data_IF_232788259266
#
_entry.id   IF_232788259266
#
_cell.length_a   1.000
_cell.length_b   1.000
_cell.length_c   1.000
_cell.angle_alpha   90.00
_cell.angle_beta   90.00
_cell.angle_gamma   90.00
#
_symmetry.space_group_name_H-M   'P 1'
#
loop_
_entity.id
_entity.type
_entity.pdbx_description
1 polymer ?
#
# COMPACT_ATOMS: atom_id res chain seq x y z
N UNK A 1 -4.01 -5.11 2.37
CA UNK A 1 -3.05 -5.49 1.18
C UNK A 1 -3.37 -7.02 1.97
N UNK A 2 -3.27 -7.67 0.30
CA UNK A 2 -3.48 -9.33 0.34
C UNK A 2 -1.68 -9.52 0.53
N UNK A 3 -1.11 -9.74 1.62
CA UNK A 3 0.25 -10.42 1.12
C UNK A 3 0.33 -11.44 0.68
N UNK A 4 0.74 -11.70 -0.79
CA UNK A 4 0.78 -12.99 -1.92
C UNK A 4 2.45 -13.69 -1.78
N UNK A 5 2.47 -14.83 -1.34
CA UNK A 5 3.40 -15.04 -1.09
C UNK A 5 4.04 -16.20 -1.88
N UNK A 6 3.63 -15.71 -3.09
CA UNK A 6 4.57 -15.67 -4.28
C UNK A 6 4.32 -15.65 -5.29
N UNK A 7 5.00 -14.94 -6.54
CA UNK A 7 4.54 -14.52 -8.26
C UNK A 7 3.98 -16.12 -8.33
N UNK A 8 4.18 -16.87 -8.20
CA UNK A 8 4.00 -18.55 -9.12
C UNK A 8 1.66 -18.24 -9.32
N UNK A 9 1.67 -18.28 -9.70
CA UNK A 9 -0.09 -18.95 -10.06
C UNK A 9 0.19 -19.60 -10.52
N UNK A 10 -1.48 -20.35 -10.05
CA UNK A 10 -1.65 -21.67 -10.70
C UNK A 10 -3.21 -21.97 -10.95
N UNK A 11 -3.36 -21.84 -12.43
CA UNK A 11 -4.23 -22.21 -13.30
C UNK A 11 -4.74 -23.52 -13.83
N UNK A 12 -3.98 -24.42 -13.27
CA UNK A 12 -4.34 -26.12 -13.62
C UNK A 12 -3.75 -27.08 -12.76
N UNK A 13 -3.90 -28.08 -12.39
CA UNK A 13 -3.38 -29.51 -12.10
C UNK A 13 -3.56 -28.83 -10.14
N UNK A 14 -2.54 -29.73 -9.63
CA UNK A 14 -2.64 -29.67 -8.62
C UNK A 14 -1.10 -29.11 -7.66
N UNK A 15 -1.20 -28.64 -6.63
CA UNK A 15 0.01 -27.18 -6.25
C UNK A 15 -0.40 -27.54 -4.51
N UNK A 16 0.53 -27.32 -3.82
CA UNK A 16 1.45 -27.31 -2.28
C UNK A 16 2.01 -26.25 -1.98
N UNK A 17 1.92 -25.91 -0.91
CA UNK A 17 2.77 -24.57 0.27
C UNK A 17 3.11 -24.86 1.54
N UNK A 18 4.02 -24.36 1.80
CA UNK A 18 3.48 -24.52 3.69
C UNK A 18 4.22 -23.11 4.00
N UNK A 19 3.65 -22.96 5.65
CA UNK A 19 3.87 -21.32 5.77
C UNK A 19 4.15 -21.51 7.79
N UNK A 20 5.71 -20.93 7.38
CA UNK A 20 5.40 -20.92 9.02
C UNK A 20 4.14 -19.87 10.08
N UNK A 21 3.29 -20.14 11.36
CA UNK A 21 2.95 -20.10 11.68
C UNK A 21 3.01 -19.90 13.71
N UNK A 22 4.37 -20.36 13.85
CA UNK A 22 4.79 -20.12 15.07
C UNK A 22 4.95 -18.96 15.75
N UNK A 23 4.54 -18.93 17.05
CA UNK A 23 4.48 -17.80 18.22
C UNK A 23 3.75 -16.41 16.92
N UNK A 24 2.89 -16.84 16.39
CA UNK A 24 2.08 -16.22 15.62
C UNK A 24 0.55 -15.75 16.56
N UNK A 25 -0.03 -15.06 17.41
CA UNK A 25 -1.10 -14.54 18.10
C UNK A 25 -2.61 -14.40 16.99
N UNK A 26 -1.66 -14.51 15.72
CA UNK A 26 -2.95 -13.98 14.26
C UNK A 26 -2.24 -14.33 13.57
N UNK A 27 -3.00 -15.26 12.10
CA UNK A 27 -3.01 -15.20 10.75
C UNK A 27 -3.77 -15.66 10.04
N UNK A 28 -4.00 -15.47 8.48
CA UNK A 28 -4.96 -16.28 7.66
C UNK A 28 -4.31 -16.79 6.22
N UNK A 29 -4.02 -17.66 5.69
CA UNK A 29 -3.21 -18.67 5.17
C UNK A 29 -4.46 -19.29 3.80
N UNK A 30 -3.96 -19.20 3.06
CA UNK A 30 -4.73 -20.24 1.84
C UNK A 30 -4.58 -19.58 0.46
N UNK A 31 -5.73 -19.54 -0.55
CA UNK A 31 -5.70 -18.98 -1.79
C UNK A 31 -6.71 -17.71 -2.29
N UNK A 32 -6.47 -17.47 -3.02
CA UNK A 32 -7.01 -16.33 -3.73
C UNK A 32 -7.39 -16.08 -5.75
N UNK A 33 -8.08 -15.86 -6.14
CA UNK A 33 -7.90 -15.60 -7.73
C UNK A 33 -7.34 -14.44 -8.06
N UNK A 34 -7.24 -13.89 -9.31
CA UNK A 34 -6.84 -13.24 -9.59
C UNK A 34 -7.37 -11.63 -9.76
N UNK A 35 -8.90 -11.65 -10.02
CA UNK A 35 -9.57 -10.96 -10.29
C UNK A 35 -10.37 -9.50 -9.19
N UNK A 36 -9.44 -10.83 -7.85
CA UNK A 36 -10.51 -10.27 -6.51
C UNK A 36 -10.04 -8.96 -6.80
N UNK A 37 -11.08 -7.74 -6.52
CA UNK A 37 -11.16 -6.61 -6.30
C UNK A 37 -10.64 -6.76 -5.00
N UNK A 38 -9.46 -6.29 -4.45
CA UNK A 38 -8.93 -5.80 -3.46
C UNK A 38 -8.99 -4.56 -2.51
N UNK A 39 -10.01 -3.94 -3.39
CA UNK A 39 -9.94 -1.84 -2.50
C UNK A 39 -11.21 -2.05 -2.09
N UNK A 40 -12.10 -3.19 -2.27
CA UNK A 40 -13.23 -2.48 -1.60
C UNK A 40 -13.94 -3.50 -0.45
N UNK A 41 -14.65 -3.85 0.70
CA UNK A 41 -15.58 -4.55 1.23
C UNK A 41 -15.94 -5.82 0.43
N UNK A 42 -14.83 -6.64 0.81
CA UNK A 42 -15.37 -7.97 -0.09
C UNK A 42 -15.43 -8.78 1.25
N UNK A 43 -16.64 -9.43 1.44
CA UNK A 43 -16.97 -10.19 2.39
C UNK A 43 -15.67 -12.09 2.45
N UNK A 44 -14.94 -12.38 2.93
CA UNK A 44 -14.02 -13.17 2.38
C UNK A 44 -14.43 -14.66 2.69
N UNK A 45 -15.10 -15.10 1.30
CA UNK A 45 -15.68 -16.09 1.08
C UNK A 45 -15.00 -16.65 -0.11
N UNK A 46 -14.99 -18.18 -0.22
CA UNK A 46 -15.04 -18.79 -1.53
C UNK A 46 -15.63 -18.20 -2.55
N UNK A 47 -17.10 -17.88 -2.43
CA UNK A 47 -17.75 -17.01 -3.44
C UNK A 47 -17.18 -16.00 -4.24
N UNK A 48 -16.46 -15.17 -3.20
CA UNK A 48 -16.03 -14.07 -3.00
C UNK A 48 -14.37 -14.19 -3.92
N UNK A 49 -13.83 -15.39 -4.04
CA UNK A 49 -12.54 -15.75 -5.01
C UNK A 49 -11.51 -15.72 -3.87
N UNK A 50 -11.58 -16.23 -2.02
CA UNK A 50 -11.33 -16.42 -1.40
C UNK A 50 -11.31 -17.86 -0.63
N UNK A 51 -10.15 -18.85 -0.29
CA UNK A 51 -10.21 -20.00 0.55
C UNK A 51 -8.84 -20.09 1.18
N UNK A 52 -9.35 -19.45 2.65
CA UNK A 52 -8.49 -19.76 3.62
C UNK A 52 -8.67 -20.34 4.76
N UNK A 53 -7.69 -20.58 5.92
CA UNK A 53 -7.98 -20.52 7.19
C UNK A 53 -7.56 -19.46 7.97
N UNK A 54 -8.53 -18.95 8.85
CA UNK A 54 -7.92 -17.91 9.86
C UNK A 54 -7.72 -18.48 11.24
N UNK A 55 -6.56 -17.74 12.21
CA UNK A 55 -6.43 -18.26 13.43
C UNK A 55 -6.61 -16.74 14.30
N UNK A 56 -7.35 -16.27 15.16
CA UNK A 56 -6.88 -14.94 15.77
C UNK A 56 -8.27 -15.61 16.84
N UNK A 57 -7.68 -14.74 18.84
CA UNK A 57 -8.71 -14.87 19.95
C UNK A 57 -8.36 -16.57 20.12
N UNK A 58 -7.65 -17.29 19.95
CA UNK A 58 -7.47 -18.78 19.98
C UNK A 58 -8.77 -19.71 19.04
N UNK A 59 -9.31 -18.85 18.31
CA UNK A 59 -10.03 -19.84 17.11
C UNK A 59 -9.27 -20.17 15.83
N UNK A 60 -9.43 -20.98 15.66
CA UNK A 60 -9.27 -21.85 13.88
C UNK A 60 -10.55 -21.56 13.34
N UNK A 61 -10.88 -21.09 11.97
CA UNK A 61 -12.11 -20.58 11.42
C UNK A 61 -11.37 -21.07 9.74
N UNK A 62 -12.04 -21.80 9.11
CA UNK A 62 -12.05 -21.53 7.60
C UNK A 62 -13.23 -20.88 7.05
N UNK A 63 -12.94 -19.66 6.29
CA UNK A 63 -13.95 -18.59 5.88
C UNK A 63 -14.77 -18.99 4.53
N UNK A 64 -15.66 -20.18 4.94
CA UNK A 64 -16.62 -20.32 4.15
C UNK A 64 -17.86 -19.95 4.38
N UNK A 65 -18.97 -19.75 3.45
CA UNK A 65 -20.51 -19.19 4.01
C UNK A 65 -21.66 -20.46 4.21
N UNK A 66 -21.74 -20.60 5.53
CA UNK A 66 -21.39 -20.23 6.86
C UNK A 66 -19.97 -20.76 7.15
N UNK A 67 -19.23 -19.88 8.13
CA UNK A 67 -17.83 -19.85 8.74
C UNK A 67 -18.09 -21.20 9.09
N UNK A 68 -16.64 -21.97 9.06
CA UNK A 68 -16.18 -23.28 9.54
C UNK A 68 -15.41 -23.48 10.75
N UNK A 69 -16.20 -23.18 12.46
CA UNK A 69 -14.84 -23.33 13.25
C UNK A 69 -14.30 -25.36 13.17
N UNK A 70 -13.13 -24.81 13.81
CA UNK A 70 -12.64 -25.92 13.52
C UNK A 70 -11.80 -26.02 15.03
N UNK A 71 -11.71 -27.18 15.46
CA UNK A 71 -11.14 -27.95 16.94
C UNK A 71 -9.57 -27.66 16.65
N UNK A 72 -8.81 -26.25 17.61
CA UNK A 72 -7.70 -26.39 17.85
C UNK A 72 -6.79 -27.30 18.96
N UNK A 73 -6.15 -28.47 18.19
CA UNK A 73 -6.11 -29.45 19.24
C UNK A 73 -4.24 -29.48 19.45
N UNK A 74 -3.98 -28.73 18.61
CA UNK A 74 -2.67 -28.42 19.61
C UNK A 74 -1.83 -26.82 18.72
N UNK A 75 -0.63 -26.29 19.10
CA UNK A 75 -0.23 -24.86 18.84
C UNK A 75 0.60 -25.27 17.70
N UNK A 76 -0.28 -24.59 16.41
CA UNK A 76 0.27 -25.06 15.17
C UNK A 76 1.29 -24.13 14.83
N UNK A 77 2.72 -25.18 13.78
CA UNK A 77 3.57 -24.46 13.91
C UNK A 77 3.88 -24.22 12.81
N UNK A 78 3.77 -25.25 11.80
CA UNK A 78 3.25 -24.47 10.06
C UNK A 78 2.52 -25.56 9.55
N UNK A 79 1.56 -24.48 8.84
CA UNK A 79 0.51 -25.11 7.86
C UNK A 79 0.58 -25.32 6.70
N UNK A 80 0.37 -26.62 5.84
CA UNK A 80 0.56 -26.95 4.63
C UNK A 80 -1.01 -26.60 3.89
N UNK A 81 -0.84 -26.07 2.69
CA UNK A 81 -2.16 -25.60 1.89
C UNK A 81 -1.91 -26.42 0.57
N UNK A 82 -2.92 -27.09 0.91
CA UNK A 82 -2.95 -28.17 -0.98
C UNK A 82 -3.89 -27.39 -1.91
N UNK A 83 -3.96 -27.76 -2.95
CA UNK A 83 -5.12 -27.33 -4.01
C UNK A 83 -5.07 -27.88 -5.16
N UNK A 84 -6.29 -28.98 -5.45
CA UNK A 84 -6.34 -29.39 -6.21
C UNK A 84 -7.72 -28.71 -7.14
N UNK A 85 -6.74 -27.98 -8.23
CA UNK A 85 -7.76 -27.09 -9.20
C UNK A 85 -8.71 -27.57 -10.19
N UNK A 86 -8.44 -28.65 -10.55
CA UNK A 86 -9.04 -29.35 -11.30
C UNK A 86 -10.21 -30.27 -10.78
N UNK A 87 -10.19 -30.63 -9.78
CA UNK A 87 -11.39 -31.40 -8.58
C UNK A 87 -12.07 -29.86 -7.99
N UNK A 88 -11.58 -28.61 -7.94
CA UNK A 88 -12.14 -28.07 -7.00
C UNK A 88 -12.03 -27.66 -5.85
N UNK A 89 -10.51 -28.81 -4.93
CA UNK A 89 -10.01 -28.78 -3.83
C UNK A 89 -9.61 -27.54 -2.84
N UNK A 90 -9.99 -27.37 -2.31
CA UNK A 90 -8.51 -26.77 -0.73
C UNK A 90 -8.33 -27.04 -0.02
N UNK A 91 -7.14 -27.99 0.73
CA UNK A 91 -7.29 -28.21 1.80
C UNK A 91 -5.81 -28.00 2.85
N UNK A 92 -6.15 -28.12 3.87
CA UNK A 92 -4.87 -27.63 5.10
C UNK A 92 -4.75 -28.65 6.08
N UNK A 93 -3.36 -28.76 6.14
CA UNK A 93 -2.61 -29.71 6.60
C UNK A 93 -1.85 -28.69 7.90
N UNK A 94 -1.87 -29.36 9.28
CA UNK A 94 -0.86 -29.92 10.17
C UNK A 94 0.47 -30.40 9.98
N UNK A 95 1.27 -29.71 9.23
CA UNK A 95 2.47 -30.04 8.99
C UNK A 95 3.59 -31.04 9.87
N UNK A 96 3.68 -30.27 11.00
CA UNK A 96 4.25 -31.26 12.06
C UNK A 96 3.59 -32.41 12.92
N UNK A 97 2.37 -32.40 13.17
CA UNK A 97 1.78 -33.82 13.12
C UNK A 97 1.13 -33.98 12.07
N UNK A 98 1.16 -33.79 10.89
CA UNK A 98 1.20 -34.67 9.70
C UNK A 98 -0.28 -35.37 9.61
N UNK A 99 -1.30 -33.89 10.24
CA UNK A 99 -2.61 -34.57 10.41
C UNK A 99 -3.47 -33.44 9.51
N UNK A 100 -4.33 -34.04 8.70
CA UNK A 100 -5.36 -33.21 8.36
C UNK A 100 -6.31 -32.26 9.13
N UNK A 101 -6.45 -30.64 8.82
CA UNK A 101 -7.11 -29.81 9.62
C UNK A 101 -8.68 -29.69 8.64
N UNK A 102 -8.31 -29.21 7.71
CA UNK A 102 -9.65 -29.29 7.01
C UNK A 102 -9.59 -28.99 5.46
N UNK A 103 -10.69 -29.20 4.81
CA UNK A 103 -11.35 -29.62 3.04
C UNK A 103 -11.84 -28.81 2.97
N UNK A 104 -12.23 -27.83 1.88
CA UNK A 104 -13.25 -27.37 1.38
C UNK A 104 -13.39 -28.17 0.16
N UNK A 105 -14.33 -28.67 -0.07
CA UNK A 105 -14.30 -28.92 -1.63
C UNK A 105 -15.73 -28.49 -2.35
N UNK A 106 -15.80 -28.44 -3.89
CA UNK A 106 -16.85 -28.22 -4.69
C UNK A 106 -16.80 -26.13 -4.99
N UNK A 107 -15.20 -26.11 -4.55
CA UNK A 107 -15.14 -25.34 -4.90
C UNK A 107 -14.86 -24.84 -6.63
N UNK A 108 -15.23 -23.52 -6.83
CA UNK A 108 -15.38 -23.37 -8.44
C UNK A 108 -14.39 -21.97 -8.51
N UNK A 109 -13.08 -22.64 -9.03
CA UNK A 109 -11.79 -21.92 -9.90
C UNK A 109 -11.85 -21.84 -11.24
N UNK A 110 -11.90 -20.59 -11.67
CA UNK A 110 -12.21 -19.83 -13.31
C UNK A 110 -11.19 -19.00 -13.34
N UNK A 111 -9.92 -18.94 -12.52
CA UNK A 111 -8.65 -18.09 -12.57
C UNK A 111 -7.68 -18.32 -12.16
N UNK A 112 -6.52 -18.14 -12.46
CA UNK A 112 -5.21 -18.65 -11.64
C UNK A 112 -5.61 -17.96 -10.30
N UNK A 113 -5.03 -18.77 -9.12
CA UNK A 113 -5.15 -18.34 -8.28
C UNK A 113 -3.36 -18.00 -7.41
N UNK A 114 -3.60 -17.47 -6.74
CA UNK A 114 -2.13 -17.03 -5.85
C UNK A 114 -2.27 -17.39 -4.39
N UNK A 115 -1.12 -17.99 -4.18
CA UNK A 115 -0.62 -18.03 -2.56
C UNK A 115 -0.93 -16.77 -1.55
N UNK A 116 -1.46 -16.74 -0.58
CA UNK A 116 -1.87 -15.73 0.26
C UNK A 116 -1.77 -16.22 1.83
N UNK A 117 -0.61 -15.34 2.23
CA UNK A 117 -0.74 -15.39 3.97
C UNK A 117 -1.38 -14.09 4.72
N UNK A 118 -1.70 -13.59 5.39
CA UNK A 118 -2.24 -12.71 6.18
C UNK A 118 -2.75 -11.70 5.26
N UNK A 119 -3.91 -11.97 4.42
CA UNK A 119 -5.01 -10.80 3.93
C UNK A 119 -4.65 -9.94 5.08
N UNK A 120 -4.61 -8.52 4.86
CA UNK A 120 -5.18 -7.56 5.70
C UNK A 120 -6.33 -7.63 6.11
N UNK A 121 -6.66 -7.36 7.52
CA UNK A 121 -7.68 -6.61 7.91
C UNK A 121 -9.41 -7.91 7.91
N UNK A 122 -9.67 -7.19 8.89
CA UNK A 122 -11.21 -7.86 8.65
C UNK A 122 -11.89 -7.07 7.86
N UNK A 123 -12.98 -6.71 6.81
CA UNK A 123 -13.44 -5.44 6.38
C UNK A 123 -13.60 -4.34 7.17
N UNK A 124 -12.35 -3.39 6.73
CA UNK A 124 -12.09 -1.98 7.15
C UNK A 124 -12.16 -1.03 5.82
N UNK A 125 -12.87 0.09 5.90
CA UNK A 125 -12.97 1.16 5.32
C UNK A 125 -11.41 1.50 4.73
N UNK A 126 -11.36 1.41 3.76
CA UNK A 126 -10.46 2.45 2.97
C UNK A 126 -11.11 3.40 2.18
N UNK A 127 -10.71 4.64 2.30
CA UNK A 127 -11.42 5.62 1.83
C UNK A 127 -10.49 5.83 0.43
N UNK A 128 -10.87 5.58 -0.43
CA UNK A 128 -9.76 6.30 -1.65
C UNK A 128 -10.31 7.81 -2.31
N UNK A 129 -9.74 8.36 -1.83
CA UNK A 129 -9.58 9.67 -1.61
C UNK A 129 -9.25 10.62 -2.87
N UNK A 130 -10.37 11.38 -3.33
CA UNK A 130 -10.49 12.38 -4.45
C UNK A 130 -9.56 13.75 -3.65
N UNK A 131 -7.91 13.49 -4.06
CA UNK A 131 -7.34 14.92 -3.58
C UNK A 131 -7.39 15.79 -4.40
N UNK A 132 -6.95 16.99 -4.09
CA UNK A 132 -6.34 18.02 -4.63
C UNK A 132 -5.32 19.13 -4.29
N UNK A 133 -4.66 19.64 -5.22
CA UNK A 133 -3.44 20.09 -4.57
C UNK A 133 -4.17 21.95 -3.57
N UNK A 134 -3.58 22.20 -2.82
CA UNK A 134 -4.00 23.58 -2.45
C UNK A 134 -2.95 24.40 -2.94
N UNK A 135 -2.89 25.55 -3.69
CA UNK A 135 -2.17 26.74 -4.06
C UNK A 135 -1.62 27.21 -3.07
N UNK A 136 -2.29 27.59 -1.75
CA UNK A 136 -1.57 28.03 -1.00
C UNK A 136 -0.90 27.83 0.15
N UNK A 137 -0.58 26.30 -0.09
CA UNK A 137 0.57 25.57 0.24
C UNK A 137 1.69 26.10 -0.62
N UNK A 138 1.49 25.44 -2.04
CA UNK A 138 2.78 25.44 -2.82
C UNK A 138 3.58 26.50 -3.18
N UNK A 139 5.30 26.14 -3.31
CA UNK A 139 6.25 26.77 -3.34
C UNK A 139 6.07 28.18 -4.58
N UNK A 140 6.26 29.07 -4.31
CA UNK A 140 6.43 29.85 -5.78
C UNK A 140 6.99 29.94 -7.07
N UNK A 141 7.80 28.82 -7.28
CA UNK A 141 8.74 28.34 -8.59
C UNK A 141 7.43 27.14 -9.07
N UNK A 142 6.83 26.30 -8.24
CA UNK A 142 5.35 25.43 -8.76
C UNK A 142 4.36 25.96 -9.55
N UNK A 143 4.29 25.47 -10.05
CA UNK A 143 3.14 25.29 -11.11
C UNK A 143 1.68 24.23 -10.97
N UNK A 144 0.63 24.69 -10.41
CA UNK A 144 -0.16 23.73 -10.29
C UNK A 144 -0.96 23.98 -11.67
N UNK A 145 -1.66 22.87 -11.93
CA UNK A 145 -2.74 22.89 -12.73
C UNK A 145 -4.38 23.14 -12.30
N UNK A 146 -5.59 23.87 -13.01
CA UNK A 146 -6.65 24.22 -12.64
C UNK A 146 -7.80 23.14 -12.03
N UNK A 147 -7.48 22.23 -12.34
CA UNK A 147 -7.86 20.88 -11.77
C UNK A 147 -7.65 20.56 -10.22
N UNK A 148 -5.93 21.39 -10.09
CA UNK A 148 -5.26 20.94 -8.81
C UNK A 148 -5.17 19.33 -8.67
N UNK A 149 -4.72 18.78 -10.15
CA UNK A 149 -4.01 17.10 -10.20
C UNK A 149 -2.71 17.59 -10.46
N UNK A 150 -2.48 18.44 -11.30
CA UNK A 150 -0.66 18.35 -11.49
C UNK A 150 -0.02 19.07 -10.75
N UNK A 151 1.86 18.82 -10.51
CA UNK A 151 2.26 19.81 -10.04
C UNK A 151 3.78 19.72 -10.46
N UNK A 152 4.28 20.49 -11.27
CA UNK A 152 6.09 20.64 -11.71
C UNK A 152 6.49 21.96 -11.45
N UNK A 153 8.05 21.76 -11.55
CA UNK A 153 8.73 23.06 -11.07
C UNK A 153 8.77 23.95 -12.58
N UNK A 154 8.29 25.13 -12.25
CA UNK A 154 8.30 26.03 -13.25
C UNK A 154 9.56 26.31 -13.71
N UNK A 155 10.59 26.06 -12.92
CA UNK A 155 12.56 26.95 -13.35
C UNK A 155 11.81 28.30 -12.79
N UNK A 156 10.87 29.00 -12.70
CA UNK A 156 10.86 30.59 -12.17
C UNK A 156 10.21 30.59 -10.82
N UNK A 157 10.57 31.41 -10.09
CA UNK A 157 9.36 31.74 -9.15
C UNK A 157 9.03 32.77 -9.23
N UNK A 158 7.59 33.09 -9.23
CA UNK A 158 6.43 33.87 -8.82
C UNK A 158 6.32 34.30 -7.96
N UNK A 159 6.13 35.68 -8.29
CA UNK A 159 5.63 36.54 -6.86
C UNK A 159 4.60 36.53 -6.17
N UNK A 160 4.08 35.44 -5.53
CA UNK A 160 2.87 35.56 -4.86
C UNK A 160 3.01 36.10 -3.17
N UNK A 161 1.68 36.74 -2.39
CA UNK A 161 1.48 37.03 -1.52
C UNK A 161 1.80 35.76 -0.63
N UNK A 162 2.75 35.95 0.45
CA UNK A 162 2.68 35.17 1.58
C UNK A 162 2.23 35.04 2.02
N UNK A 163 1.84 33.43 3.06
CA UNK A 163 0.97 33.42 3.69
C UNK A 163 1.72 32.38 4.57
N UNK A 164 1.45 31.74 5.60
CA UNK A 164 1.72 30.62 7.00
C UNK A 164 1.81 29.67 5.96
N UNK A 165 0.80 28.92 5.70
CA UNK A 165 0.63 27.92 4.84
C UNK A 165 1.60 27.24 3.76
N UNK A 166 2.43 29.02 3.56
CA UNK A 166 2.97 28.15 1.70
C UNK A 166 4.45 28.22 2.03
N UNK A 167 4.86 26.85 1.94
CA UNK A 167 6.47 26.63 1.08
C UNK A 167 7.29 27.60 0.32
N UNK A 168 8.45 27.82 1.07
CA UNK A 168 9.52 28.96 1.04
C UNK A 168 10.66 28.70 0.86
N UNK A 169 11.02 27.27 1.06
CA UNK A 169 12.65 26.95 1.05
C UNK A 169 12.65 25.56 -0.03
N UNK A 170 11.30 24.84 0.21
CA UNK A 170 11.22 23.61 -0.91
C UNK A 170 10.40 23.45 -1.39
N UNK A 171 11.02 22.97 -2.79
CA UNK A 171 9.37 22.64 -4.20
C UNK A 171 8.56 21.83 -3.67
N UNK A 172 7.72 22.35 -3.05
CA UNK A 172 6.81 21.43 -2.04
C UNK A 172 5.01 21.90 -1.85
N UNK A 173 4.05 20.63 -1.79
CA UNK A 173 3.07 21.25 -2.02
C UNK A 173 2.06 20.41 -1.01
N UNK A 174 1.17 20.28 -0.42
CA UNK A 174 0.45 19.49 0.29
C UNK A 174 -1.42 19.65 -0.60
N UNK A 175 -2.21 18.77 -0.49
CA UNK A 175 -3.51 18.63 -0.67
C UNK A 175 -4.46 19.51 -0.11
N UNK A 176 -5.34 20.08 -0.35
CA UNK A 176 -6.10 20.46 0.62
C UNK A 176 -7.29 19.62 1.82
N UNK A 177 -7.45 18.04 1.47
CA UNK A 177 -7.54 17.31 2.45
C UNK A 177 -6.89 17.02 3.55
N UNK A 178 -6.90 16.37 4.69
CA UNK A 178 -6.34 16.13 5.31
C UNK A 178 -7.49 15.10 5.72
N UNK A 179 -6.31 14.18 6.73
CA UNK A 179 -7.22 12.69 7.51
C UNK A 179 -6.27 12.60 8.94
N UNK A 180 -7.23 12.53 10.11
CA UNK A 180 -7.02 12.56 11.11
C UNK A 180 -7.37 10.75 12.08
N UNK A 181 -7.27 9.91 10.90
CA UNK A 181 -8.03 8.71 11.76
C UNK A 181 -8.75 7.69 10.03
N UNK A 182 -8.63 6.39 10.42
CA UNK A 182 -8.58 5.48 9.45
C UNK A 182 -7.46 5.90 8.60
N UNK A 183 -8.29 4.79 7.30
CA UNK A 183 -7.62 4.55 6.33
C UNK A 183 -7.67 5.58 5.24
N UNK A 184 -6.53 5.60 4.05
CA UNK A 184 -6.64 6.54 2.77
C UNK A 184 -6.07 5.94 1.96
N UNK A 185 -5.73 6.34 0.78
CA UNK A 185 -4.87 5.91 -0.18
C UNK A 185 -5.28 6.69 -1.75
N UNK A 186 -4.00 7.00 -2.44
CA UNK A 186 -3.88 7.99 -3.47
C UNK A 186 -2.84 7.28 -4.11
N UNK A 187 -2.98 7.88 -5.24
CA UNK A 187 -2.09 7.56 -6.36
C UNK A 187 -1.67 8.47 -6.89
N UNK A 188 0.11 8.59 -7.53
CA UNK A 188 0.79 9.42 -8.06
C UNK A 188 1.25 9.12 -9.30
N UNK A 189 1.24 9.49 -10.60
CA UNK A 189 2.19 9.23 -11.62
C UNK A 189 3.60 9.85 -11.70
N UNK A 190 4.20 9.10 -11.80
CA UNK A 190 5.94 9.70 -11.29
C UNK A 190 6.44 9.56 -12.56
N UNK A 191 5.71 8.78 -14.19
CA UNK A 191 6.37 8.69 -15.52
C UNK A 191 7.29 9.78 -15.65
N UNK A 192 8.68 9.54 -16.39
CA UNK A 192 9.22 10.34 -17.31
C UNK A 192 10.27 11.17 -16.32
N UNK A 193 9.62 11.14 -14.77
CA UNK A 193 10.50 12.25 -13.77
C UNK A 193 11.65 11.80 -13.42
N UNK A 194 13.00 12.39 -13.15
CA UNK A 194 14.06 12.04 -12.93
C UNK A 194 14.24 12.37 -11.00
N UNK A 195 13.21 13.51 -11.07
CA UNK A 195 13.60 13.90 -9.56
C UNK A 195 12.30 13.62 -8.86
N UNK A 196 11.55 13.16 -7.83
CA UNK A 196 10.41 13.04 -6.87
C UNK A 196 10.74 12.71 -5.57
N UNK A 197 9.72 13.63 -5.21
CA UNK A 197 9.17 12.63 -3.34
C UNK A 197 7.62 13.38 -3.39
N UNK A 198 7.32 12.00 -2.79
CA UNK A 198 5.77 11.65 -2.01
C UNK A 198 5.24 10.72 -0.83
N UNK A 199 4.52 11.39 -0.48
CA UNK A 199 3.84 10.67 0.96
C UNK A 199 2.72 11.37 1.89
N UNK A 200 3.18 11.55 2.76
CA UNK A 200 2.39 12.39 3.60
C UNK A 200 3.11 13.36 4.70
N UNK A 201 2.74 14.43 4.80
CA UNK A 201 3.34 15.41 6.25
C UNK A 201 2.08 15.98 6.97
N UNK A 202 2.64 15.94 8.70
CA UNK A 202 1.66 16.47 9.67
C UNK A 202 1.52 17.84 9.46
N UNK A 203 0.34 17.98 9.94
CA UNK A 203 -0.14 20.09 9.94
C UNK A 203 0.87 20.82 10.27
N UNK A 204 1.28 20.88 11.03
CA UNK A 204 2.88 21.76 11.80
C UNK A 204 4.22 21.46 11.23
N UNK A 205 3.92 20.85 9.99
CA UNK A 205 5.36 20.82 9.35
C UNK A 205 5.69 22.05 9.06
N UNK A 206 7.38 22.14 8.77
CA UNK A 206 7.85 23.11 9.07
C UNK A 206 7.91 24.09 7.25
N UNK A 207 7.24 25.24 7.74
CA UNK A 207 7.04 25.58 5.53
C UNK A 207 7.93 26.66 5.23
N UNK A 208 8.28 27.40 6.69
CA UNK A 208 9.46 28.45 6.27
C UNK A 208 11.00 28.45 6.04
N UNK A 209 11.29 27.60 7.11
CA UNK A 209 12.67 27.36 7.44
C UNK A 209 13.27 26.38 6.87
N UNK A 210 14.88 26.76 6.92
CA UNK A 210 15.50 25.13 6.18
C UNK A 210 15.48 23.85 7.15
N UNK A 211 14.74 22.99 6.75
CA UNK A 211 14.81 21.56 7.70
C UNK A 211 15.91 21.08 7.02
N UNK A 212 16.65 20.31 8.17
CA UNK A 212 17.98 19.60 7.16
C UNK A 212 17.26 18.08 6.65
N UNK A 213 16.67 17.66 6.88
CA UNK A 213 16.03 16.99 5.97
C UNK A 213 14.29 16.50 6.34
N UNK A 214 13.81 16.26 5.22
CA UNK A 214 12.01 15.39 5.18
C UNK A 214 12.33 14.11 5.99
N UNK A 215 12.18 13.83 7.18
CA UNK A 215 12.25 12.42 7.59
C UNK A 215 10.55 12.14 8.85
N UNK A 216 10.75 11.38 9.48
CA UNK A 216 9.34 11.51 10.00
C UNK A 216 9.51 11.82 11.03
N UNK A 217 11.04 12.23 11.72
CA UNK A 217 10.85 13.05 12.92
C UNK A 217 10.19 14.58 12.98
N UNK A 218 10.71 14.88 11.42
CA UNK A 218 10.53 16.16 11.37
C UNK A 218 9.16 16.63 11.05
N UNK A 219 7.80 14.62 10.91
CA UNK A 219 6.79 14.96 10.49
C UNK A 219 6.70 14.99 8.90
N UNK A 220 7.23 14.35 8.45
CA UNK A 220 7.30 13.53 6.67
C UNK A 220 7.20 12.28 6.69
N UNK A 221 6.18 11.73 6.27
CA UNK A 221 7.35 10.42 5.66
C UNK A 221 6.92 10.71 4.17
N UNK A 222 8.17 10.09 3.34
CA UNK A 222 8.49 10.38 2.02
C UNK A 222 9.26 9.33 1.41
N UNK A 223 8.74 8.92 0.33
CA UNK A 223 9.30 7.76 -0.93
C UNK A 223 10.16 8.96 -1.42
N UNK A 224 11.04 9.07 -1.97
CA UNK A 224 11.68 9.62 -3.17
C UNK A 224 12.89 9.18 -3.99
N UNK A 225 12.75 9.66 -4.97
CA UNK A 225 13.71 9.20 -6.21
C UNK A 225 14.95 10.32 -6.59
N UNK A 226 16.01 10.19 -6.48
CA UNK A 226 16.46 11.17 -7.19
C UNK A 226 18.03 10.44 -7.54
N UNK A 227 18.59 10.91 -9.27
CA UNK A 227 19.80 10.31 -9.68
C UNK A 227 19.67 8.83 -9.80
N UNK A 228 18.75 8.03 -10.13
CA UNK A 228 18.94 6.50 -10.08
C UNK A 228 18.38 6.32 -8.59
N UNK A 229 18.32 6.81 -8.14
CA UNK A 229 18.47 5.77 -5.99
C UNK A 229 16.86 6.43 -5.74
N UNK A 230 15.92 5.14 -5.37
CA UNK A 230 14.82 5.05 -5.17
C UNK A 230 15.17 5.41 -3.39
N UNK A 231 14.94 5.57 -2.15
CA UNK A 231 14.76 5.83 -0.93
C UNK A 231 13.70 6.40 -0.38
N UNK A 232 13.51 5.39 0.95
CA UNK A 232 12.56 6.23 2.24
C UNK A 232 13.53 7.01 3.01
N UNK A 233 12.98 8.50 3.31
CA UNK A 233 14.00 9.54 4.26
C UNK A 233 13.47 8.90 5.26
N UNK A 234 14.20 8.22 6.11
CA UNK A 234 14.88 8.56 7.65
C UNK A 234 16.25 8.76 8.04
N UNK A 235 16.24 8.67 9.19
CA UNK A 235 17.10 8.80 10.28
C UNK A 235 18.11 7.27 10.66
N UNK A 236 19.00 6.40 9.77
CA UNK A 236 19.74 6.90 8.12
C UNK A 236 19.02 6.20 7.56
N UNK A 237 19.46 7.56 6.43
CA UNK A 237 18.12 7.00 4.95
C UNK A 237 17.77 5.41 5.02
N UNK A 238 17.17 5.54 4.19
CA UNK A 238 16.69 3.41 3.86
C UNK A 238 16.63 3.70 2.47
N UNK A 239 17.80 3.05 1.88
CA UNK A 239 17.73 2.48 0.62
C UNK A 239 17.08 1.65 -0.28
N UNK A 240 16.25 1.43 -1.09
CA UNK A 240 15.71 0.55 -1.58
C UNK A 240 15.79 0.31 -3.46
N UNK A 241 15.57 -0.92 -3.55
CA UNK A 241 16.37 -1.17 -4.92
C UNK A 241 15.44 -0.86 -5.88
N UNK A 242 15.93 0.24 -7.03
CA UNK A 242 15.31 1.01 -7.79
C UNK A 242 14.75 -0.49 -8.78
N UNK A 243 13.51 -0.40 -9.35
CA UNK A 243 12.75 -0.92 -10.23
C UNK A 243 12.75 -0.48 -11.56
N UNK A 244 12.95 -1.54 -12.86
CA UNK A 244 12.87 -0.93 -13.69
C UNK A 244 11.01 0.20 -13.92
N UNK A 245 11.23 1.34 -14.62
CA UNK A 245 9.75 1.65 -15.04
C UNK A 245 8.61 2.06 -14.31
N UNK A 246 9.14 2.04 -12.81
CA UNK A 246 8.45 2.93 -11.93
C UNK A 246 7.40 4.49 -12.62
N UNK A 247 6.05 3.96 -12.92
CA UNK A 247 5.76 5.19 -13.50
C UNK A 247 4.51 5.88 -12.76
N UNK A 248 3.90 4.60 -11.60
CA UNK A 248 2.76 5.50 -10.25
C UNK A 248 2.96 4.41 -9.58
N UNK A 249 3.13 5.44 -8.70
CA UNK A 249 3.04 5.46 -6.93
C UNK A 249 1.97 5.40 -6.18
N UNK A 250 1.47 4.16 -5.39
CA UNK A 250 0.42 4.77 -4.20
C UNK A 250 1.04 4.71 -2.84
N UNK A 251 0.63 5.58 -2.28
CA UNK A 251 0.57 6.20 -0.68
C UNK A 251 -0.56 5.42 0.16
N UNK A 252 -0.41 4.42 0.68
CA UNK A 252 -1.53 3.69 1.88
C UNK A 252 -0.85 4.50 2.75
N UNK A 253 -2.41 4.83 3.96
CA UNK A 253 -2.18 5.13 5.08
C UNK A 253 -3.06 4.66 6.02
N UNK A 254 -2.22 3.91 7.46
CA UNK A 254 -3.51 3.64 8.24
C UNK A 254 -2.89 3.97 9.44
N UNK A 255 -4.10 5.51 9.74
CA UNK A 255 -3.77 6.27 10.73
C UNK A 255 -3.33 5.41 12.18
N UNK A 256 -4.69 4.58 12.13
CA UNK A 256 -4.57 3.84 13.52
C UNK A 256 -3.40 3.19 13.66
N UNK A 257 -3.06 2.42 12.47
CA UNK A 257 -2.25 1.78 13.14
C UNK A 257 -0.77 1.79 13.07
N UNK A 258 -0.52 3.27 12.98
CA UNK A 258 0.80 4.13 12.65
C UNK A 258 1.56 3.52 11.52
N UNK A 259 0.69 3.26 9.99
CA UNK A 259 1.63 2.47 9.23
C UNK A 259 1.40 3.53 7.49
N UNK A 260 2.47 4.18 7.09
CA UNK A 260 2.48 4.27 5.95
C UNK A 260 3.19 3.63 4.80
N UNK A 261 2.78 3.16 3.65
CA UNK A 261 3.23 2.12 3.04
C UNK A 261 3.21 2.92 1.41
N UNK A 262 3.92 2.37 0.65
CA UNK A 262 4.33 2.83 -0.66
C UNK A 262 3.95 1.56 -1.76
N UNK A 263 3.40 1.88 -2.52
CA UNK A 263 3.50 0.88 -4.00
C UNK A 263 3.74 0.90 -5.27
N UNK A 264 4.45 -0.02 -6.14
CA UNK A 264 4.44 0.46 -7.50
C UNK A 264 3.00 0.20 -8.08
N UNK A 265 2.51 0.60 -8.62
CA UNK A 265 1.31 0.70 -8.66
C UNK A 265 0.96 -0.50 -10.35
N UNK A 266 1.76 -0.13 -10.96
CA UNK A 266 2.15 -0.88 -12.26
C UNK A 266 2.14 -2.12 -12.61
N UNK A 267 3.28 -2.43 -11.45
CA UNK A 267 3.58 -3.77 -10.97
C UNK A 267 2.77 -4.88 -9.75
N UNK A 268 2.23 -3.81 -9.54
CA UNK A 268 1.12 -3.99 -7.86
C UNK A 268 1.98 -4.93 -7.28
N UNK A 269 2.90 -4.11 -6.66
CA UNK A 269 3.92 -4.27 -5.68
C UNK A 269 4.32 -3.37 -4.91
N UNK A 270 4.38 -3.83 -3.35
CA UNK A 270 4.85 -3.52 -2.40
C UNK A 270 6.44 -2.79 -2.84
N UNK A 271 6.83 -1.19 -2.31
CA UNK A 271 7.81 -0.69 -2.04
C UNK A 271 8.78 -0.77 -1.14
N UNK A 272 7.64 -0.18 0.09
CA UNK A 272 8.48 0.16 1.84
C UNK A 272 7.11 0.21 2.54
N UNK A 273 7.18 0.05 3.80
CA UNK A 273 6.56 0.45 4.74
C UNK A 273 7.11 0.98 5.87
N UNK A 274 6.98 1.94 6.13
CA UNK A 274 7.37 2.90 7.81
C UNK A 274 6.06 2.39 8.65
N UNK A 275 6.79 1.66 9.59
CA UNK A 275 5.95 1.26 10.78
C UNK A 275 6.15 1.55 12.19
N UNK A 276 5.28 1.50 12.84
CA UNK A 276 5.47 2.30 14.09
C UNK A 276 5.70 3.68 14.25
N UNK A 277 4.60 4.44 13.09
CA UNK A 277 4.39 5.82 13.25
C UNK A 277 4.13 6.44 14.44
N UNK A 278 4.05 7.64 14.63
CA UNK A 278 2.68 7.72 15.90
C UNK A 278 1.92 8.82 15.29
N UNK A 279 1.01 8.84 15.29
CA UNK A 279 0.40 10.36 14.12
C UNK A 279 -0.56 10.88 15.33
N UNK A 280 -0.42 11.94 15.55
CA UNK A 280 -1.51 13.44 16.66
C UNK A 280 -1.35 14.23 16.30
N UNK A 281 -2.02 14.18 14.60
CA UNK A 281 -2.45 15.42 14.27
C UNK A 281 -2.87 15.12 12.77
N UNK A 282 -3.87 15.94 12.26
CA UNK A 282 -4.13 15.70 10.75
C UNK A 282 -2.53 15.09 9.92
N UNK A 283 -2.76 14.45 9.25
CA UNK A 283 -1.60 14.10 7.82
C UNK A 283 -2.42 14.65 6.73
N UNK A 284 -1.43 15.38 5.76
CA UNK A 284 -1.42 15.51 4.30
C UNK A 284 -1.15 14.46 2.95
N UNK A 285 -1.45 14.32 2.17
CA UNK A 285 -0.60 14.47 0.93
C UNK A 285 0.14 15.13 0.82
N UNK A 286 1.52 14.75 0.26
CA UNK A 286 2.56 15.51 0.06
C UNK A 286 3.45 15.11 -1.10
N UNK A 287 3.85 16.10 -1.53
CA UNK A 287 4.20 16.09 -3.16
C UNK A 287 5.39 17.11 -3.57
N UNK A 288 6.76 16.68 -3.75
CA UNK A 288 7.63 17.64 -4.47
C UNK A 288 7.91 17.05 -5.67
N UNK A 289 7.75 17.96 -6.85
CA UNK A 289 8.55 17.17 -8.08
C UNK A 289 9.37 17.46 -8.59
N UNK A 290 10.46 17.91 -7.23
CA UNK A 290 12.09 17.74 -7.67
C UNK A 290 12.19 19.19 -8.61
N UNK A 291 13.51 19.65 -8.69
CA UNK A 291 13.79 20.63 -9.60
C UNK A 291 13.77 20.25 -11.40
N UNK A 292 13.28 21.43 -12.01
CA UNK A 292 13.33 21.39 -13.53
C UNK A 292 14.60 21.09 -14.27
N UNK A 293 15.48 20.89 -13.67
CA UNK A 293 17.02 20.28 -14.24
C UNK A 293 16.79 20.75 -15.78
N UNK A 294 16.82 21.57 -15.89
CA UNK A 294 17.20 22.14 -17.60
C UNK A 294 15.93 21.66 -18.60
N UNK A 295 14.75 21.31 -17.86
CA UNK A 295 14.29 20.50 -18.78
C UNK A 295 13.62 19.11 -18.49
N UNK A 296 14.88 18.30 -18.16
CA UNK A 296 15.01 17.06 -17.55
C UNK A 296 13.81 16.35 -17.17
N UNK A 297 13.30 17.25 -16.01
CA UNK A 297 12.61 16.49 -14.98
C UNK A 297 11.26 17.69 -15.08
N UNK A 298 10.88 18.18 -16.48
CA UNK A 298 9.86 19.09 -16.61
C UNK A 298 8.42 18.64 -16.43
N UNK A 299 8.52 16.68 -16.47
CA UNK A 299 7.07 16.43 -16.83
C UNK A 299 6.23 16.24 -15.39
N UNK A 300 4.85 16.92 -14.93
CA UNK A 300 4.83 16.61 -14.16
C UNK A 300 4.36 15.76 -13.08
N UNK A 301 3.97 15.67 -11.51
CA UNK A 301 3.49 14.97 -10.71
C UNK A 301 2.00 15.17 -11.47
N UNK A 302 1.35 13.97 -10.86
CA UNK A 302 -0.31 13.88 -11.27
C UNK A 302 -0.95 12.65 -10.30
N UNK A 303 -1.48 13.51 -9.83
CA UNK A 303 -2.66 13.12 -8.98
C UNK A 303 -3.27 12.29 -9.98
N UNK A 304 -3.46 10.69 -9.97
CA UNK A 304 -4.39 9.96 -11.07
C UNK A 304 -5.30 9.83 -10.02
N UNK A 305 -6.74 9.62 -10.84
CA UNK A 305 -8.08 9.07 -10.06
C UNK A 305 -7.86 7.35 -9.89
N UNK A 306 -7.81 6.95 -8.75
CA UNK A 306 -7.81 5.85 -8.39
C UNK A 306 -9.10 4.82 -9.10
N UNK A 307 -8.87 4.77 -10.65
CA UNK A 307 -9.77 3.82 -11.46
C UNK A 307 -10.28 2.79 -10.77
N UNK A 308 -11.67 2.37 -10.75
CA UNK A 308 -11.96 1.24 -10.44
C UNK A 308 -12.42 0.27 -10.80
N UNK A 309 -11.85 0.11 -12.16
CA UNK A 309 -12.01 -0.90 -13.42
C UNK A 309 -10.37 -1.13 -12.98
N UNK A 310 -9.83 -2.09 -12.91
CA UNK A 310 -8.69 -2.82 -13.89
C UNK A 310 -8.19 -4.22 -12.59
#
# INVERSE_FOLDING_TARGET
MVNVLTRQSFSSGRFYFEVQVKDKTRWRLGVTRESVNRKYVITFTPENGFWFLHFEEDELVFNGNPAVRLPVRAELQKVGVFVDYDAGLVSFYDVEARAHIYSATGCTFSEPLYPILNPEGPAVEVEVVEVTLDHDTADPQLILSDDGKQVHDGGVGKKLTDNPKRFTQYLDVLTRQSFSSGRFYFEVQVKDKTSWGLGVARESVNRKYLIKTHTPENGIWILYFLKDELGFNDNPVVRLPVRAELQKVGVFVDYDAGLVSFYDVEARAHIYSATGCTFSEPLYPFLSPGLHDGGRNSTPLIISPVNQTD
#
